data_IF_670572361085
#
_entry.id   IF_670572361085
#
_cell.length_a   1.000
_cell.length_b   1.000
_cell.length_c   1.000
_cell.angle_alpha   90.00
_cell.angle_beta   90.00
_cell.angle_gamma   90.00
#
_symmetry.space_group_name_H-M   'P 1'
#
loop_
_entity.id
_entity.type
_entity.pdbx_description
1 polymer ?
#
# COMPACT_ATOMS: atom_id res chain seq x y z
N UNK A 1 -44.96 -34.38 -12.56
CA UNK A 1 -43.91 -34.22 -13.09
C UNK A 1 -43.72 -32.42 -13.10
N UNK A 2 -45.16 -31.48 -12.98
CA UNK A 2 -45.11 -30.00 -13.00
C UNK A 2 -44.45 -29.28 -11.31
N UNK A 3 -45.01 -30.16 -10.34
CA UNK A 3 -44.52 -29.86 -9.43
C UNK A 3 -43.30 -29.35 -9.60
N UNK A 4 -42.47 -30.61 -9.17
CA UNK A 4 -41.04 -30.24 -9.16
C UNK A 4 -40.42 -29.31 -9.86
N UNK A 5 -41.00 -29.27 -11.39
CA UNK A 5 -40.30 -28.03 -11.92
C UNK A 5 -40.91 -26.75 -11.41
N UNK A 6 -41.81 -26.53 -10.53
CA UNK A 6 -41.94 -25.34 -10.34
C UNK A 6 -41.42 -24.95 -8.48
N UNK A 7 -41.07 -26.51 -8.12
CA UNK A 7 -40.20 -26.36 -6.62
C UNK A 7 -38.49 -25.65 -7.27
N UNK A 8 -37.94 -26.34 -8.23
CA UNK A 8 -36.55 -25.60 -8.84
C UNK A 8 -36.73 -24.22 -9.02
N UNK A 9 -38.07 -24.00 -9.85
CA UNK A 9 -37.78 -22.40 -9.80
C UNK A 9 -38.28 -21.52 -8.98
N UNK A 10 -39.08 -21.99 -7.97
CA UNK A 10 -38.76 -21.21 -6.60
C UNK A 10 -37.45 -21.59 -5.86
N UNK A 11 -36.88 -22.39 -6.13
CA UNK A 11 -35.44 -22.93 -5.13
C UNK A 11 -34.33 -21.87 -6.44
N UNK A 12 -34.41 -21.43 -7.89
CA UNK A 12 -33.60 -20.76 -8.13
C UNK A 12 -34.00 -19.43 -8.15
N UNK A 13 -35.36 -18.54 -7.76
CA UNK A 13 -35.46 -17.47 -7.28
C UNK A 13 -34.91 -16.89 -5.85
N UNK A 14 -35.24 -18.02 -5.02
CA UNK A 14 -34.74 -17.84 -3.84
C UNK A 14 -33.01 -17.42 -4.28
N UNK A 15 -32.20 -18.35 -4.53
CA UNK A 15 -30.98 -18.39 -4.85
C UNK A 15 -30.28 -16.88 -5.26
N UNK A 16 -31.37 -15.91 -6.14
CA UNK A 16 -31.10 -14.86 -6.74
C UNK A 16 -31.66 -14.02 -5.76
N UNK A 17 -32.15 -13.86 -4.33
CA UNK A 17 -32.29 -13.12 -3.08
C UNK A 17 -31.00 -13.64 -2.32
N UNK A 18 -30.07 -13.89 -2.48
CA UNK A 18 -28.65 -14.12 -1.82
C UNK A 18 -27.56 -13.70 -2.58
N UNK A 19 -27.70 -12.17 -3.06
CA UNK A 19 -26.95 -11.56 -3.55
C UNK A 19 -25.95 -10.65 -2.73
N UNK A 20 -25.10 -11.31 -1.87
CA UNK A 20 -24.22 -9.99 -0.64
C UNK A 20 -23.50 -9.46 -1.61
N UNK A 21 -23.88 -7.69 -0.80
CA UNK A 21 -23.09 -6.52 -1.45
C UNK A 21 -22.01 -7.20 -0.98
N UNK A 22 -21.20 -7.18 -2.07
CA UNK A 22 -19.26 -7.25 -1.78
C UNK A 22 -18.79 -5.70 -1.94
N UNK A 23 -18.59 -5.43 -0.66
CA UNK A 23 -17.89 -4.27 -0.38
C UNK A 23 -16.51 -4.51 -0.60
N UNK A 24 -15.46 -3.33 -1.84
CA UNK A 24 -14.65 -3.33 -2.26
C UNK A 24 -13.92 -2.17 -1.46
N UNK A 25 -13.16 -1.78 -1.24
CA UNK A 25 -12.88 -1.18 -0.27
C UNK A 25 -11.53 -0.63 -1.61
N UNK A 26 -11.30 0.59 -1.75
CA UNK A 26 -10.37 1.06 -3.49
C UNK A 26 -9.27 1.29 -2.62
N UNK A 27 -8.38 0.48 -2.70
CA UNK A 27 -6.95 0.91 -1.91
C UNK A 27 -6.04 0.82 -3.36
N UNK A 28 -5.04 1.87 -3.25
CA UNK A 28 -4.15 1.99 -4.12
C UNK A 28 -2.91 1.44 -2.89
N UNK A 29 -2.30 0.60 -3.38
CA UNK A 29 -1.45 -0.35 -2.79
C UNK A 29 -0.67 0.19 -3.05
N UNK A 30 0.28 1.53 -1.81
CA UNK A 30 1.11 2.55 -1.90
C UNK A 30 1.90 2.24 -1.37
N UNK A 31 3.19 1.69 -1.89
CA UNK A 31 4.47 2.24 -0.85
C UNK A 31 5.08 3.86 -0.56
N UNK A 32 4.59 4.27 0.45
CA UNK A 32 4.55 6.04 0.67
C UNK A 32 6.30 6.31 0.96
N UNK A 33 6.21 7.20 0.56
CA UNK A 33 8.61 7.41 0.75
C UNK A 33 8.10 9.34 1.55
N UNK A 34 9.24 9.19 2.37
CA UNK A 34 9.37 10.48 3.31
C UNK A 34 10.87 10.78 2.39
N UNK A 35 10.76 11.67 1.30
CA UNK A 35 11.78 12.04 0.62
C UNK A 35 12.51 13.08 1.61
N UNK A 36 13.95 13.08 1.24
CA UNK A 36 15.48 13.88 2.25
C UNK A 36 14.68 15.60 2.03
N UNK A 37 14.44 15.88 2.92
CA UNK A 37 14.35 17.34 3.24
C UNK A 37 13.59 17.52 3.53
N UNK A 38 12.10 16.45 3.31
CA UNK A 38 11.02 17.25 3.66
C UNK A 38 10.43 16.77 4.73
N UNK A 39 9.81 18.08 5.00
CA UNK A 39 9.53 18.40 6.53
C UNK A 39 8.53 17.14 7.33
N UNK A 40 7.50 16.76 6.33
CA UNK A 40 6.52 15.64 6.45
C UNK A 40 6.07 14.86 5.44
N UNK A 41 5.42 13.86 5.59
CA UNK A 41 4.51 13.06 4.39
C UNK A 41 2.92 13.56 4.50
N UNK A 42 2.50 13.89 3.48
CA UNK A 42 0.93 13.90 3.31
C UNK A 42 0.46 13.14 2.55
N UNK A 43 -0.85 12.96 2.97
CA UNK A 43 -1.67 11.88 1.82
C UNK A 43 -3.24 12.04 2.50
N UNK A 44 -4.37 12.58 0.92
CA UNK A 44 -5.54 12.60 1.66
C UNK A 44 -6.27 11.36 2.17
N UNK A 45 -7.67 11.06 2.94
CA UNK A 45 -8.14 9.90 3.48
C UNK A 45 -9.45 10.45 3.00
N UNK A 46 -10.62 9.71 2.34
CA UNK A 46 -12.01 9.81 2.11
C UNK A 46 -12.66 8.78 2.64
N UNK A 47 -13.48 8.83 3.38
CA UNK A 47 -14.62 8.19 3.52
C UNK A 47 -15.65 7.75 2.55
N UNK A 48 -15.29 6.92 1.71
CA UNK A 48 -16.01 6.59 1.04
C UNK A 48 -17.15 5.79 1.22
N UNK A 49 -17.76 5.55 2.26
CA UNK A 49 -18.94 4.27 2.81
C UNK A 49 -19.71 5.61 2.79
N UNK A 50 -21.14 4.86 3.10
CA UNK A 50 -22.59 5.92 3.78
C UNK A 50 -22.46 6.17 5.30
N UNK A 51 -21.40 5.69 6.06
CA UNK A 51 -21.49 5.73 7.17
C UNK A 51 -20.58 7.04 7.99
N UNK A 52 -20.59 7.25 9.25
CA UNK A 52 -19.98 7.94 9.64
C UNK A 52 -19.18 7.12 10.60
N UNK A 53 -17.80 7.44 10.15
CA UNK A 53 -16.64 6.32 10.07
C UNK A 53 -15.10 7.29 11.36
N UNK A 54 -15.17 6.36 12.19
CA UNK A 54 -13.68 7.02 12.95
C UNK A 54 -12.69 6.34 12.67
N UNK A 55 -11.49 7.57 12.18
CA UNK A 55 -10.12 6.44 11.50
C UNK A 55 -9.50 7.01 12.56
N UNK A 56 -8.75 6.25 12.57
CA UNK A 56 -7.12 5.65 13.73
C UNK A 56 -6.16 5.48 13.24
N UNK A 57 -4.84 6.06 13.10
CA UNK A 57 -3.56 5.69 13.11
C UNK A 57 -2.24 5.18 14.01
N UNK A 58 -2.03 4.08 13.13
CA UNK A 58 -0.83 3.31 13.86
C UNK A 58 0.34 3.36 13.53
N UNK A 59 1.64 2.86 14.05
CA UNK A 59 2.59 2.56 13.03
C UNK A 59 3.47 1.67 13.95
N UNK A 60 4.36 0.79 13.46
CA UNK A 60 5.80 0.19 13.80
C UNK A 60 6.87 0.19 13.38
N UNK A 61 7.97 -0.04 13.29
CA UNK A 61 8.49 0.08 12.38
C UNK A 61 9.06 -1.40 12.20
N UNK A 62 9.66 -1.36 10.84
CA UNK A 62 10.51 -3.33 10.82
C UNK A 62 11.79 -2.85 9.98
N UNK A 63 12.29 -4.21 10.19
CA UNK A 63 14.05 -4.43 10.02
C UNK A 63 13.90 -4.18 8.34
N UNK A 64 13.18 -4.85 7.50
CA UNK A 64 13.02 -4.71 6.11
C UNK A 64 11.54 -4.95 5.85
N UNK A 65 11.18 -4.84 4.39
CA UNK A 65 10.08 -5.05 3.68
C UNK A 65 9.91 -6.15 3.42
N UNK A 66 9.44 -7.00 3.34
CA UNK A 66 8.88 -8.33 2.44
C UNK A 66 8.82 -9.34 3.49
N UNK A 67 9.60 -10.45 3.01
CA UNK A 67 9.72 -11.83 3.40
C UNK A 67 10.15 -11.95 4.78
N UNK A 68 9.69 -12.29 6.38
CA UNK A 68 10.06 -12.68 7.75
C UNK A 68 10.51 -10.76 8.00
N UNK A 69 9.76 -10.41 7.72
CA UNK A 69 9.54 -8.54 9.12
C UNK A 69 8.98 -9.10 10.29
N UNK A 70 10.34 -8.25 11.21
CA UNK A 70 10.48 -8.31 12.31
C UNK A 70 10.06 -6.96 12.89
N UNK A 71 8.93 -6.55 13.68
CA UNK A 71 8.61 -5.23 13.99
C UNK A 71 8.44 -5.10 15.28
N UNK A 72 9.13 -3.75 15.60
CA UNK A 72 9.54 -3.22 16.80
C UNK A 72 8.80 -2.08 16.89
N UNK A 73 8.40 -1.92 18.28
CA UNK A 73 7.23 -0.53 18.64
C UNK A 73 8.27 0.34 18.70
N UNK A 74 8.09 1.64 17.64
CA UNK A 74 8.59 3.02 17.76
C UNK A 74 9.09 3.60 18.61
N UNK A 75 10.48 4.08 18.69
CA UNK A 75 11.14 4.32 19.44
C UNK A 75 11.30 5.47 20.13
N UNK A 76 10.97 6.45 21.14
CA UNK A 76 11.52 8.30 21.19
C UNK A 76 10.69 8.78 20.05
N UNK A 77 9.56 8.41 19.70
CA UNK A 77 8.95 9.14 19.18
C UNK A 77 9.12 9.54 17.82
N UNK A 78 10.35 9.21 17.05
CA UNK A 78 10.75 9.21 15.87
C UNK A 78 10.02 9.42 15.12
N UNK A 79 8.70 8.68 14.89
CA UNK A 79 7.43 9.12 13.39
C UNK A 79 6.62 9.82 14.92
N UNK A 80 5.83 10.41 14.09
CA UNK A 80 4.63 11.31 14.54
C UNK A 80 3.61 11.62 13.53
N UNK A 81 2.49 11.62 14.17
CA UNK A 81 1.13 11.58 13.34
C UNK A 81 0.01 12.63 13.59
N UNK A 82 -0.69 12.94 12.88
CA UNK A 82 -1.91 13.82 12.69
C UNK A 82 -2.71 14.43 11.57
N UNK A 83 -3.57 13.91 11.75
CA UNK A 83 -4.54 13.41 13.36
C UNK A 83 -4.14 11.97 13.72
N UNK A 84 -4.30 11.54 15.32
CA UNK A 84 -3.79 10.35 15.78
C UNK A 84 -5.60 9.67 15.30
N UNK A 85 -6.34 10.42 15.17
CA UNK A 85 -8.07 9.69 15.07
C UNK A 85 -8.72 10.82 14.38
N UNK A 86 -9.72 10.90 14.10
CA UNK A 86 -10.52 11.92 13.01
C UNK A 86 -11.71 10.87 13.18
N UNK A 87 -12.91 11.73 12.85
CA UNK A 87 -14.49 11.16 12.42
C UNK A 87 -14.64 11.74 10.87
N UNK A 88 -14.77 11.41 10.29
CA UNK A 88 -15.24 11.69 8.93
C UNK A 88 -16.93 11.22 8.43
N UNK A 89 -17.51 12.62 8.64
CA UNK A 89 -18.68 12.06 7.71
C UNK A 89 -18.76 11.22 6.12
N UNK A 90 -19.75 10.83 5.57
CA UNK A 90 -20.00 10.25 4.55
C UNK A 90 -19.45 11.04 3.54
N UNK A 91 -18.27 10.80 2.16
CA UNK A 91 -17.87 11.63 1.55
C UNK A 91 -16.41 12.86 1.96
N UNK A 92 -16.51 12.90 3.20
CA UNK A 92 -15.40 13.70 3.84
C UNK A 92 -14.75 13.01 3.57
N UNK A 93 -13.16 13.76 3.50
CA UNK A 93 -11.75 13.67 3.84
C UNK A 93 -10.94 15.08 4.44
N UNK A 94 -9.86 14.04 5.00
CA UNK A 94 -9.18 14.35 5.74
C UNK A 94 -7.28 14.60 5.35
N UNK A 95 -6.51 15.58 5.79
CA UNK A 95 -5.02 15.10 5.31
C UNK A 95 -4.57 14.46 6.24
N UNK A 96 -4.10 13.50 6.19
CA UNK A 96 -3.03 12.45 7.62
C UNK A 96 -1.57 13.33 6.86
N UNK A 97 -1.07 13.54 8.07
CA UNK A 97 0.75 14.19 8.17
C UNK A 97 1.50 13.01 8.74
N UNK A 98 2.77 12.47 8.23
CA UNK A 98 3.72 11.78 9.00
C UNK A 98 4.77 12.62 9.23
N UNK A 99 5.25 13.08 9.92
CA UNK A 99 6.46 13.53 10.51
C UNK A 99 7.46 12.58 10.99
N UNK A 100 8.68 12.70 10.80
CA UNK A 100 9.83 12.00 10.84
C UNK A 100 11.02 12.87 11.78
N UNK A 101 10.97 12.61 13.35
CA UNK A 101 12.28 13.04 14.00
C UNK A 101 13.35 12.00 14.28
N UNK A 102 13.36 10.99 13.96
CA UNK A 102 14.82 10.46 14.31
C UNK A 102 15.73 10.79 13.56
N UNK A 103 16.87 10.06 13.48
CA UNK A 103 18.53 10.71 13.28
C UNK A 103 18.52 10.61 11.57
N UNK A 104 19.07 11.92 11.21
CA UNK A 104 19.34 12.19 10.04
C UNK A 104 20.85 11.64 9.20
N UNK A 105 20.53 10.12 9.27
CA UNK A 105 21.87 9.67 8.97
C UNK A 105 21.79 9.08 7.17
N UNK A 106 22.73 8.20 7.05
CA UNK A 106 22.72 7.65 5.59
C UNK A 106 21.75 5.64 5.62
N UNK A 107 20.72 6.12 6.49
CA UNK A 107 20.09 4.88 6.71
C UNK A 107 18.58 5.10 6.16
N UNK A 108 18.52 4.09 5.21
CA UNK A 108 16.60 3.87 4.70
C UNK A 108 16.28 3.54 5.77
N UNK A 109 15.17 3.77 6.70
CA UNK A 109 14.38 2.97 7.50
C UNK A 109 12.61 3.00 6.86
N UNK A 110 12.31 1.74 7.56
CA UNK A 110 10.98 1.04 7.32
C UNK A 110 9.83 0.98 8.19
N UNK A 111 8.45 1.16 7.61
CA UNK A 111 7.67 1.12 9.21
C UNK A 111 6.39 0.89 8.26
N UNK A 112 5.54 0.12 9.39
CA UNK A 112 4.12 0.04 8.94
C UNK A 112 3.62 0.94 9.34
N UNK A 113 2.14 1.62 8.70
CA UNK A 113 1.79 2.47 8.69
C UNK A 113 0.27 1.85 8.86
N UNK A 114 -0.59 1.45 9.89
CA UNK A 114 -1.58 1.31 10.30
C UNK A 114 -2.68 2.08 10.02
N UNK A 115 -4.01 1.75 9.53
CA UNK A 115 -5.28 2.92 9.00
C UNK A 115 -6.62 2.20 9.10
N UNK A 116 -7.35 2.70 10.50
CA UNK A 116 -8.12 1.54 11.02
C UNK A 116 -9.39 2.43 10.66
N UNK A 117 -10.26 1.85 10.22
CA UNK A 117 -12.02 2.58 10.31
C UNK A 117 -12.58 1.67 10.97
N UNK A 118 -13.62 2.52 11.93
CA UNK A 118 -14.70 1.79 13.06
C UNK A 118 -15.88 2.82 12.85
N UNK A 119 -16.80 1.99 11.62
CA UNK A 119 -18.08 2.86 11.47
C UNK A 119 -18.77 3.54 13.06
N UNK A 120 -19.22 4.62 13.19
CA UNK A 120 -19.72 4.77 14.74
C UNK A 120 -21.28 5.11 14.30
N UNK A 121 -21.57 3.82 14.49
CA UNK A 121 -23.29 3.19 14.47
C UNK A 121 -23.95 4.21 16.10
N UNK A 122 -24.46 5.41 15.58
CA UNK A 122 -24.73 6.53 16.81
C UNK A 122 -26.46 6.08 16.71
N UNK A 123 -26.51 5.12 17.98
CA UNK A 123 -28.31 4.50 18.44
C UNK A 123 -28.77 5.38 19.19
N UNK A 124 -29.41 6.13 18.71
CA UNK A 124 -30.41 6.53 19.90
C UNK A 124 -31.02 5.46 21.12
N UNK A 125 -30.67 5.34 22.05
CA UNK A 125 -30.78 4.25 23.28
C UNK A 125 -32.91 4.56 23.65
N UNK A 126 -33.55 4.78 22.66
CA UNK A 126 -34.88 4.18 22.86
C UNK A 126 -35.08 2.86 23.93
N UNK A 127 -34.76 3.20 24.94
CA UNK A 127 -34.88 1.61 26.02
C UNK A 127 -35.62 0.82 25.82
N UNK A 128 -35.34 -0.26 25.53
CA UNK A 128 -35.85 -1.80 25.94
C UNK A 128 -35.42 -2.50 25.56
N UNK A 129 -34.29 -2.62 24.31
CA UNK A 129 -33.84 -4.10 24.31
C UNK A 129 -32.22 -4.34 24.06
N UNK A 130 -31.79 -4.52 25.19
CA UNK A 130 -30.06 -4.69 25.48
C UNK A 130 -29.47 -5.57 23.98
N UNK A 131 -29.28 -4.92 22.88
CA UNK A 131 -28.84 -5.86 21.79
C UNK A 131 -27.31 -5.87 22.09
N UNK A 132 -26.41 -6.47 21.63
CA UNK A 132 -25.09 -6.97 22.02
C UNK A 132 -24.80 -5.62 20.62
N UNK A 133 -23.76 -4.74 21.28
CA UNK A 133 -22.76 -3.79 20.36
C UNK A 133 -21.73 -4.01 19.60
N UNK A 134 -21.86 -4.12 18.13
CA UNK A 134 -20.41 -5.03 17.72
C UNK A 134 -19.90 -3.61 16.75
N UNK A 135 -18.83 -3.14 17.15
CA UNK A 135 -18.19 -2.09 15.71
C UNK A 135 -17.55 -3.38 15.23
N UNK A 136 -17.60 -2.87 13.89
CA UNK A 136 -16.44 -4.03 13.22
C UNK A 136 -15.75 -3.03 12.55
N UNK A 137 -13.91 -2.97 12.85
CA UNK A 137 -12.94 -2.44 12.65
C UNK A 137 -11.90 -2.72 11.29
N UNK A 138 -11.91 -2.66 10.19
CA UNK A 138 -11.47 -2.59 9.26
C UNK A 138 -9.46 -1.75 9.00
N UNK A 139 -9.42 -2.44 8.99
CA UNK A 139 -7.73 -1.93 9.16
C UNK A 139 -6.61 -2.58 7.58
N UNK A 140 -5.98 -1.05 6.86
CA UNK A 140 -5.01 -1.50 6.14
C UNK A 140 -3.92 -1.18 6.59
N UNK A 141 -2.94 -2.41 6.28
CA UNK A 141 -1.25 -1.87 6.74
C UNK A 141 -0.73 -1.56 5.41
N UNK A 142 -0.23 -0.66 5.03
CA UNK A 142 1.05 0.00 4.24
C UNK A 142 2.40 -0.10 4.61
N UNK A 143 3.32 0.40 3.22
CA UNK A 143 4.61 0.30 4.12
C UNK A 143 5.01 1.92 3.87
N UNK A 144 5.39 2.63 4.64
CA UNK A 144 6.29 3.88 4.65
C UNK A 144 7.96 3.90 4.89
N UNK A 145 8.49 4.75 3.51
CA UNK A 145 9.94 4.34 4.01
C UNK A 145 10.60 6.08 4.15
N UNK A 146 11.30 6.06 4.96
CA UNK A 146 11.94 7.03 5.34
C UNK A 146 13.23 7.38 4.56
N UNK A 147 13.42 8.15 3.67
CA UNK A 147 14.83 7.89 2.77
C UNK A 147 16.22 8.29 3.58
N UNK A 148 17.21 7.97 3.24
CA UNK A 148 18.42 8.41 3.72
C UNK A 148 18.14 10.08 4.14
N UNK A 149 19.14 10.79 4.88
CA UNK A 149 19.64 12.33 4.84
C UNK A 149 20.08 12.68 3.16
N UNK A 150 21.08 11.68 3.19
CA UNK A 150 21.99 12.08 1.09
C UNK A 150 21.50 10.38 0.27
N UNK A 151 20.41 10.50 0.01
CA UNK A 151 20.07 9.37 -0.70
C UNK A 151 21.07 9.35 -2.16
N UNK A 152 22.33 8.20 -2.32
CA UNK A 152 22.38 8.07 -2.98
C UNK A 152 22.23 6.76 -3.77
N UNK A 153 22.16 7.11 -5.29
CA UNK A 153 21.10 6.16 -6.05
C UNK A 153 22.34 5.33 -6.80
N UNK A 154 22.88 4.42 -6.56
CA UNK A 154 23.78 3.62 -7.28
C UNK A 154 23.06 2.29 -7.48
N UNK A 155 23.43 1.50 -8.78
CA UNK A 155 23.40 0.06 -9.12
C UNK A 155 24.13 -0.57 -10.06
N UNK A 156 24.41 -1.75 -9.76
CA UNK A 156 25.39 -2.72 -10.83
C UNK A 156 23.85 -3.14 -12.24
N UNK A 157 24.18 -3.43 -13.03
CA UNK A 157 23.71 -4.35 -13.92
C UNK A 157 24.32 -5.08 -15.08
N UNK A 158 24.00 -5.93 -14.80
CA UNK A 158 24.70 -7.41 -16.06
C UNK A 158 23.55 -7.79 -16.74
N UNK A 159 23.40 -7.07 -17.93
CA UNK A 159 22.33 -8.10 -18.78
C UNK A 159 22.38 -9.23 -19.54
N UNK A 160 23.58 -9.64 -19.47
CA UNK A 160 24.11 -11.03 -20.07
C UNK A 160 23.93 -12.09 -19.18
N UNK A 161 24.20 -12.23 -17.65
CA UNK A 161 23.96 -12.73 -16.76
C UNK A 161 22.09 -12.48 -16.13
N UNK A 162 21.44 -11.49 -16.37
CA UNK A 162 20.18 -11.36 -15.84
C UNK A 162 20.31 -10.54 -14.73
N UNK A 163 21.51 -9.93 -14.05
CA UNK A 163 21.27 -9.63 -12.66
C UNK A 163 21.12 -8.14 -12.21
N UNK A 164 20.70 -7.49 -11.82
CA UNK A 164 20.19 -5.94 -11.11
C UNK A 164 20.72 -6.06 -9.63
N UNK A 165 21.38 -5.41 -8.95
CA UNK A 165 21.81 -5.15 -7.91
C UNK A 165 21.94 -3.58 -7.58
N UNK A 166 20.94 -3.14 -6.42
CA UNK A 166 21.27 -2.14 -5.75
C UNK A 166 22.30 -1.86 -4.76
N UNK A 167 23.43 -1.21 -5.70
CA UNK A 167 24.29 -0.37 -4.91
C UNK A 167 24.70 0.88 -3.64
N UNK A 168 23.22 1.42 -4.11
CA UNK A 168 23.34 2.75 -3.46
C UNK A 168 22.65 2.41 -1.55
N UNK A 169 22.23 3.50 -1.42
CA UNK A 169 21.82 3.87 0.40
C UNK A 169 19.93 3.72 -0.20
N UNK A 170 19.28 3.93 -1.16
CA UNK A 170 17.87 4.25 -0.92
C UNK A 170 17.37 2.70 -1.57
N UNK A 171 15.91 2.57 -1.56
CA UNK A 171 15.53 1.98 -2.67
C UNK A 171 15.01 2.15 -3.79
N UNK A 172 14.94 1.60 -5.05
CA UNK A 172 14.18 2.10 -6.10
C UNK A 172 13.21 1.10 -6.70
N UNK A 173 12.07 1.51 -7.77
CA UNK A 173 11.03 0.83 -7.86
C UNK A 173 11.92 0.00 -9.54
N UNK A 174 11.70 -1.39 -10.32
CA UNK A 174 12.27 -1.64 -10.95
C UNK A 174 10.56 -2.00 -11.69
N UNK A 175 10.56 -1.69 -13.18
CA UNK A 175 9.67 -2.11 -14.34
C UNK A 175 10.64 -2.90 -15.36
N UNK A 176 9.89 -3.67 -15.52
CA UNK A 176 10.11 -4.56 -16.77
C UNK A 176 9.18 -5.19 -17.95
N UNK A 177 9.04 -4.31 -18.81
CA UNK A 177 8.29 -4.78 -19.80
C UNK A 177 8.43 -6.31 -20.81
N UNK A 178 7.77 -6.54 -21.08
CA UNK A 178 7.85 -7.91 -22.48
C UNK A 178 8.61 -7.74 -23.35
N UNK A 179 8.61 -6.19 -24.27
CA UNK A 179 8.91 -6.47 -25.51
C UNK A 179 9.11 -4.65 -25.33
N UNK A 180 10.04 -4.55 -26.70
CA UNK A 180 9.96 -3.11 -27.06
C UNK A 180 8.80 -2.56 -27.94
N UNK A 181 8.24 -3.01 -28.76
CA UNK A 181 6.68 -2.51 -29.03
C UNK A 181 6.26 -1.95 -27.48
N UNK A 182 5.86 -0.91 -27.73
CA UNK A 182 5.01 -0.13 -26.49
C UNK A 182 3.75 -0.33 -26.79
N UNK A 183 3.29 -1.88 -26.67
CA UNK A 183 2.16 -1.60 -26.63
C UNK A 183 1.50 -1.61 -25.40
N UNK A 184 0.98 -0.69 -24.84
CA UNK A 184 0.49 -0.29 -23.78
C UNK A 184 -0.55 -1.05 -22.79
N UNK A 185 -1.03 -1.85 -23.58
CA UNK A 185 -1.90 -3.35 -22.82
C UNK A 185 -1.49 -4.00 -21.81
N UNK A 186 -0.03 -4.22 -22.01
CA UNK A 186 0.78 -4.77 -21.34
C UNK A 186 1.66 -4.15 -19.57
N UNK A 187 0.87 -4.73 -18.97
CA UNK A 187 0.80 -4.40 -17.46
C UNK A 187 2.83 -5.07 -17.35
N UNK A 188 3.90 -4.40 -16.66
CA UNK A 188 4.99 -4.63 -16.56
C UNK A 188 5.21 -5.52 -15.38
N UNK A 189 6.85 -6.53 -15.44
CA UNK A 189 7.07 -6.77 -14.47
C UNK A 189 7.15 -5.87 -12.95
N UNK A 190 6.50 -5.47 -11.74
CA UNK A 190 7.10 -4.48 -11.26
C UNK A 190 7.84 -5.02 -10.07
N UNK A 191 8.78 -4.82 -9.37
CA UNK A 191 9.52 -4.88 -8.16
C UNK A 191 10.32 -4.34 -7.15
N UNK A 192 10.20 -3.96 -6.15
CA UNK A 192 11.55 -2.95 -5.47
C UNK A 192 13.03 -3.99 -5.11
N UNK A 193 14.07 -2.84 -5.13
CA UNK A 193 15.18 -3.35 -4.61
C UNK A 193 15.78 -2.72 -3.71
N UNK A 194 15.96 -3.09 -2.54
CA UNK A 194 16.53 -2.55 -1.26
C UNK A 194 17.63 -1.97 -1.21
N UNK A 195 18.51 -1.32 -0.50
CA UNK A 195 19.91 -1.43 -0.10
C UNK A 195 20.74 -2.46 -0.43
N UNK A 196 21.93 -2.80 -0.63
CA UNK A 196 22.21 -4.37 -0.94
C UNK A 196 21.85 -5.35 -1.67
N UNK A 197 20.45 -5.37 -2.17
CA UNK A 197 19.87 -6.24 -2.67
C UNK A 197 20.28 -6.84 -4.28
N UNK A 198 19.95 -7.81 -4.58
CA UNK A 198 20.16 -8.32 -5.82
C UNK A 198 19.54 -9.03 -6.40
N UNK A 199 18.73 -9.13 -7.61
CA UNK A 199 17.55 -10.01 -8.25
C UNK A 199 18.50 -10.77 -9.64
N UNK A 200 18.05 -11.42 -9.83
CA UNK A 200 18.90 -12.45 -11.24
C UNK A 200 17.58 -12.94 -11.76
N UNK A 201 17.07 -12.11 -12.85
CA UNK A 201 15.94 -12.56 -13.83
C UNK A 201 15.82 -12.60 -14.70
N UNK A 202 15.42 -13.60 -15.78
CA UNK A 202 15.53 -13.80 -17.24
C UNK A 202 14.99 -12.79 -17.68
N UNK A 203 13.96 -11.40 -17.16
CA UNK A 203 13.38 -10.82 -18.13
C UNK A 203 14.74 -9.33 -18.29
N UNK A 204 15.09 -9.39 -17.13
CA UNK A 204 16.30 -8.20 -17.21
C UNK A 204 17.79 -8.62 -18.45
N UNK A 205 17.80 -10.15 -19.09
CA UNK A 205 18.41 -10.44 -20.06
C UNK A 205 17.62 -10.48 -21.58
N UNK A 206 16.23 -10.37 -21.59
CA UNK A 206 15.49 -10.34 -22.54
C UNK A 206 15.43 -8.81 -23.08
N UNK A 207 15.11 -8.86 -24.67
CA UNK A 207 15.55 -7.65 -25.80
C UNK A 207 13.82 -7.03 -25.22
N UNK A 208 14.09 -6.28 -24.41
CA UNK A 208 12.63 -5.29 -23.76
C UNK A 208 12.91 -3.77 -23.25
N UNK A 209 11.91 -3.00 -22.96
CA UNK A 209 11.81 -1.53 -22.57
C UNK A 209 12.03 -2.04 -20.77
N UNK A 210 12.73 -1.14 -20.07
CA UNK A 210 13.06 -1.32 -18.52
C UNK A 210 13.52 -0.44 -17.87
N UNK A 211 12.83 -0.17 -16.90
CA UNK A 211 13.13 1.20 -15.91
C UNK A 211 13.33 1.13 -14.83
N UNK A 212 14.07 1.89 -14.40
CA UNK A 212 14.47 1.83 -12.95
C UNK A 212 13.42 3.50 -12.38
N UNK A 213 12.31 3.36 -11.74
CA UNK A 213 11.81 4.47 -11.05
C UNK A 213 12.40 4.86 -9.55
N UNK A 214 12.70 6.46 -9.66
CA UNK A 214 13.00 6.52 -8.35
C UNK A 214 13.00 8.39 -8.10
N UNK A 215 12.58 9.02 -7.15
CA UNK A 215 12.75 10.36 -6.86
C UNK A 215 11.80 10.98 -7.86
N UNK A 216 10.73 10.45 -8.06
CA UNK A 216 9.81 10.74 -9.54
C UNK A 216 10.11 10.59 -11.13
N UNK A 217 11.51 10.04 -11.36
CA UNK A 217 12.00 10.30 -12.47
C UNK A 217 11.94 8.99 -12.95
N UNK A 218 12.15 8.06 -14.28
CA UNK A 218 12.18 7.06 -15.23
C UNK A 218 13.97 6.71 -15.72
N UNK A 219 14.57 6.41 -15.39
CA UNK A 219 15.99 5.89 -15.78
C UNK A 219 15.62 4.48 -16.87
N UNK A 220 16.20 4.56 -17.98
CA UNK A 220 16.00 3.66 -19.05
C UNK A 220 17.05 2.72 -18.68
N UNK A 221 16.91 1.30 -18.56
CA UNK A 221 17.95 0.49 -18.37
C UNK A 221 18.02 -0.67 -19.38
N UNK A 222 16.83 -0.10 -20.59
CA UNK A 222 16.71 -1.17 -21.40
C UNK A 222 17.42 -1.46 -22.37
N UNK A 223 17.24 -2.24 -23.41
CA UNK A 223 18.41 -2.71 -24.97
C UNK A 223 17.23 -2.83 -25.59
N UNK A 224 16.73 -1.76 -25.85
CA UNK A 224 15.60 -1.87 -27.17
C UNK A 224 16.30 -0.93 -28.68
N UNK A 225 17.00 -0.07 -28.32
CA UNK A 225 17.94 0.24 -29.20
C UNK A 225 18.56 -0.68 -30.01
#
# INVERSE_FOLDING_TARGET
MKLISWFKILCGMLLVFFYHHAYALYISADISSMESGEPFFSKPYINDTKKTNLYTFSAYQIDRPGYQEQGTPIQNGEILFTPLKKILLPGEQEFFKIFYRGEADEKERYYKIIISETPLDIRNDEGQKKQPLFYPTVSLETYFVVRPKDPDFKYDLNINQGILKNTGNTYFRVLLHQNCDGDDDSEPYVFYLLPNQQIKDLRISQKSRKYIVIFDKYYSIGNCE
#
